data_IF_544652088448
#
_entry.id   IF_544652088448
#
_cell.length_a   1.000
_cell.length_b   1.000
_cell.length_c   1.000
_cell.angle_alpha   90.00
_cell.angle_beta   90.00
_cell.angle_gamma   90.00
#
_symmetry.space_group_name_H-M   'P 1'
#
loop_
_entity.id
_entity.type
_entity.pdbx_description
1 polymer ?
#
# COMPACT_ATOMS: atom_id res chain seq x y z
N UNK A 1 12.80 34.82 -15.51
CA UNK A 1 13.70 35.04 -14.35
C UNK A 1 12.58 33.89 -13.71
N UNK A 2 13.07 32.97 -13.38
CA UNK A 2 12.47 31.69 -11.42
C UNK A 2 12.95 31.96 -10.88
N UNK A 3 12.01 32.16 -9.50
CA UNK A 3 12.38 32.50 -8.61
C UNK A 3 13.21 31.29 -7.76
N UNK A 4 14.53 31.08 -7.45
CA UNK A 4 15.07 30.10 -6.52
C UNK A 4 14.68 30.09 -5.34
N UNK A 5 13.73 28.79 -4.95
CA UNK A 5 13.20 28.49 -3.57
C UNK A 5 14.61 28.21 -3.24
N UNK A 6 15.18 29.11 -2.12
CA UNK A 6 16.20 28.25 -1.28
C UNK A 6 15.32 28.10 -0.07
N UNK A 7 15.51 26.72 0.02
CA UNK A 7 15.24 26.11 1.50
C UNK A 7 16.21 26.68 2.46
N UNK A 8 15.73 27.54 3.54
CA UNK A 8 16.41 28.19 4.23
C UNK A 8 15.10 27.36 5.35
N UNK A 9 15.38 25.70 6.00
CA UNK A 9 14.93 25.12 6.80
C UNK A 9 16.09 24.97 8.01
N UNK A 10 16.41 25.41 8.90
CA UNK A 10 17.40 25.70 10.06
C UNK A 10 17.83 24.25 10.64
N UNK A 11 18.80 23.81 10.60
CA UNK A 11 19.26 22.51 11.53
C UNK A 11 18.48 22.27 12.82
N UNK A 12 17.08 22.37 13.04
CA UNK A 12 16.82 21.95 14.36
C UNK A 12 17.15 20.56 14.54
N UNK A 13 18.14 20.33 15.54
CA UNK A 13 18.63 19.35 16.21
C UNK A 13 16.79 18.06 16.27
N UNK A 14 16.80 16.89 15.61
CA UNK A 14 16.01 16.09 15.73
C UNK A 14 16.00 15.71 17.07
N UNK A 15 15.44 15.86 18.00
CA UNK A 15 14.57 15.39 18.97
C UNK A 15 13.95 13.62 18.90
N UNK A 16 14.60 12.78 19.05
CA UNK A 16 13.17 11.81 19.43
C UNK A 16 12.05 12.21 20.20
N UNK A 17 10.66 12.12 19.15
CA UNK A 17 9.84 12.24 19.82
C UNK A 17 9.54 10.86 20.82
N UNK A 18 9.37 10.94 21.96
CA UNK A 18 8.93 10.06 22.88
C UNK A 18 9.30 8.89 22.66
N UNK A 19 10.28 8.46 24.00
CA UNK A 19 10.91 7.33 24.18
C UNK A 19 10.21 5.97 24.05
N UNK A 20 8.90 5.92 23.94
CA UNK A 20 8.03 5.18 24.09
C UNK A 20 7.33 4.65 22.67
N UNK A 21 6.78 3.32 22.99
CA UNK A 21 5.80 3.01 22.10
C UNK A 21 4.52 3.86 22.02
N UNK A 22 4.36 4.31 20.48
CA UNK A 22 2.91 4.75 20.11
C UNK A 22 2.33 3.83 19.62
N UNK A 23 1.05 4.17 20.13
CA UNK A 23 -0.32 3.21 19.51
C UNK A 23 -1.30 4.72 19.06
N UNK A 24 -1.71 4.56 17.57
CA UNK A 24 -2.82 5.69 17.41
C UNK A 24 -3.74 4.99 16.21
N UNK A 25 -4.75 5.73 16.45
CA UNK A 25 -5.61 5.51 15.19
C UNK A 25 -5.18 6.11 14.09
N UNK A 26 -5.23 5.72 12.51
CA UNK A 26 -4.55 6.62 11.61
C UNK A 26 -5.80 7.75 11.39
N UNK A 27 -6.53 7.95 12.44
CA UNK A 27 -7.31 9.64 12.30
C UNK A 27 -6.91 10.34 13.22
N UNK A 28 -5.36 9.81 14.12
CA UNK A 28 -4.72 10.33 14.91
C UNK A 28 -3.97 11.85 14.50
N UNK A 29 -3.85 13.01 14.64
CA UNK A 29 -3.04 13.88 13.97
C UNK A 29 -1.44 13.56 13.87
N UNK A 30 -1.47 12.92 14.49
CA UNK A 30 0.49 12.36 14.88
C UNK A 30 0.59 11.96 13.78
N UNK A 31 -0.26 10.76 13.46
CA UNK A 31 0.09 10.06 11.93
C UNK A 31 0.15 10.74 10.81
N UNK A 32 -0.09 12.41 10.87
CA UNK A 32 0.81 13.09 9.71
C UNK A 32 2.01 13.46 9.69
N UNK A 33 2.79 13.26 11.24
CA UNK A 33 4.26 13.71 11.30
C UNK A 33 4.51 12.39 10.70
N UNK A 34 5.82 12.55 9.58
CA UNK A 34 6.49 11.73 8.85
C UNK A 34 8.13 10.99 9.63
N UNK A 35 8.09 11.86 10.27
CA UNK A 35 9.52 11.66 11.37
C UNK A 35 8.89 10.64 12.55
N UNK A 36 7.39 10.54 12.74
CA UNK A 36 6.49 9.92 13.60
C UNK A 36 6.46 8.33 13.19
N UNK A 37 5.73 8.36 12.01
CA UNK A 37 4.89 7.07 11.36
C UNK A 37 5.70 6.87 9.58
N UNK A 38 5.96 7.48 9.24
CA UNK A 38 7.08 7.44 7.93
C UNK A 38 6.32 7.91 7.29
N UNK A 39 6.78 8.49 5.85
CA UNK A 39 5.70 8.80 5.01
C UNK A 39 4.70 8.13 4.79
N UNK A 40 4.70 6.98 4.10
CA UNK A 40 3.78 5.86 3.63
C UNK A 40 2.42 6.33 4.73
N UNK A 41 2.61 6.12 5.76
CA UNK A 41 1.24 6.13 6.90
C UNK A 41 1.04 7.69 6.86
N UNK A 42 1.89 8.56 6.67
CA UNK A 42 1.27 9.76 6.63
C UNK A 42 0.87 10.57 5.56
N UNK A 43 0.86 9.50 4.46
CA UNK A 43 0.00 10.11 3.43
C UNK A 43 -1.12 9.34 2.96
N UNK A 44 -1.00 7.99 4.00
CA UNK A 44 -2.21 7.42 3.93
C UNK A 44 -3.45 7.89 5.05
N UNK A 45 -2.65 8.16 5.98
CA UNK A 45 -3.59 9.10 6.95
C UNK A 45 -3.91 10.76 6.67
N UNK A 46 -3.46 11.06 5.47
CA UNK A 46 -3.63 12.13 5.08
C UNK A 46 -4.82 12.51 3.71
N UNK A 47 -5.12 10.81 3.42
CA UNK A 47 -6.23 10.46 2.54
C UNK A 47 -7.04 9.81 3.00
N UNK A 48 -6.85 9.63 4.08
CA UNK A 48 -8.20 9.21 4.86
C UNK A 48 -9.55 9.81 4.57
N UNK A 49 -9.35 10.83 5.28
CA UNK A 49 -10.43 12.52 5.14
C UNK A 49 -10.93 12.30 3.49
N UNK A 50 -10.32 11.50 2.55
CA UNK A 50 -10.69 11.87 1.10
C UNK A 50 -11.26 10.97 0.35
N UNK A 51 -10.74 9.07 1.11
CA UNK A 51 -11.31 8.18 0.49
C UNK A 51 -11.40 7.13 1.78
N UNK A 52 -12.51 6.13 1.60
CA UNK A 52 -12.06 5.19 2.97
C UNK A 52 -11.01 4.46 2.44
N UNK A 53 -10.50 4.42 4.04
CA UNK A 53 -9.85 3.09 4.62
C UNK A 53 -10.03 2.20 5.43
N UNK A 54 -10.14 1.17 5.17
CA UNK A 54 -10.07 0.09 6.46
C UNK A 54 -9.57 0.53 7.55
N UNK A 55 -10.50 0.43 9.27
CA UNK A 55 -9.98 0.68 10.29
C UNK A 55 -8.55 -0.04 10.56
N UNK A 56 -7.62 1.12 10.90
CA UNK A 56 -5.97 0.72 10.80
C UNK A 56 -5.82 1.71 12.19
N UNK A 57 -4.87 0.74 12.75
CA UNK A 57 -4.10 0.93 13.88
C UNK A 57 -2.40 1.22 13.74
N UNK A 58 -1.75 2.16 14.00
CA UNK A 58 -0.30 2.28 13.50
C UNK A 58 0.02 2.57 15.25
N UNK A 59 1.02 1.46 14.86
CA UNK A 59 2.14 1.23 15.98
C UNK A 59 3.25 2.16 15.44
N UNK A 60 4.37 2.52 16.70
CA UNK A 60 5.65 3.18 15.88
C UNK A 60 6.78 3.19 17.60
N UNK A 61 7.41 2.59 17.14
CA UNK A 61 8.84 1.72 18.08
C UNK A 61 9.81 2.23 17.76
N UNK A 62 10.59 2.70 19.03
CA UNK A 62 11.66 2.75 18.61
C UNK A 62 12.62 1.28 18.33
N UNK A 63 13.79 1.21 17.83
CA UNK A 63 13.99 0.07 17.64
C UNK A 63 15.73 -0.13 18.57
N UNK A 64 16.56 0.97 19.36
CA UNK A 64 17.22 1.00 19.72
C UNK A 64 17.08 1.11 21.06
N UNK A 65 16.13 0.61 21.89
CA UNK A 65 16.13 0.78 23.22
C UNK A 65 16.55 -0.62 23.86
N UNK A 66 17.79 -0.58 24.69
CA UNK A 66 18.89 -1.60 25.06
C UNK A 66 17.64 -2.20 25.85
N UNK A 67 16.70 -2.15 26.14
CA UNK A 67 15.59 -2.81 27.47
C UNK A 67 15.25 -4.42 26.96
N UNK A 68 15.91 -4.82 25.85
CA UNK A 68 14.69 -5.80 25.13
C UNK A 68 13.44 -5.14 24.60
N UNK A 69 12.58 -5.76 23.44
CA UNK A 69 11.83 -5.70 22.76
C UNK A 69 10.68 -5.38 23.66
N UNK A 70 9.83 -4.33 23.85
CA UNK A 70 9.03 -4.01 24.64
C UNK A 70 7.46 -4.71 23.53
N UNK A 71 8.34 -5.77 22.99
CA UNK A 71 6.70 -6.16 22.16
C UNK A 71 7.30 -8.23 22.04
N UNK A 72 8.07 -8.30 23.61
CA UNK A 72 8.71 -9.83 23.85
C UNK A 72 6.97 -10.52 24.29
N UNK A 73 6.60 -11.98 24.10
CA UNK A 73 5.54 -12.56 24.38
C UNK A 73 5.24 -11.91 25.78
N UNK A 74 4.11 -11.05 25.44
CA UNK A 74 3.27 -10.77 26.66
C UNK A 74 3.83 -9.14 27.26
N UNK A 75 4.23 -8.79 26.32
CA UNK A 75 4.47 -7.10 26.40
C UNK A 75 3.33 -6.49 25.58
N UNK A 76 2.16 -6.81 24.53
CA UNK A 76 1.43 -6.13 24.13
C UNK A 76 0.26 -6.83 24.68
N UNK A 77 -0.05 -6.50 25.82
CA UNK A 77 -1.69 -7.04 26.01
C UNK A 77 -2.69 -6.73 24.87
N UNK A 78 -3.29 -8.23 24.52
CA UNK A 78 -4.33 -8.36 23.71
C UNK A 78 -5.18 -7.23 23.98
N UNK A 79 -5.56 -6.66 25.00
CA UNK A 79 -6.37 -5.32 25.18
C UNK A 79 -6.03 -4.83 24.37
N UNK A 80 -4.30 -4.16 24.03
CA UNK A 80 -4.14 -3.03 22.95
C UNK A 80 -4.32 -3.13 21.72
N UNK A 81 -5.02 -4.52 21.24
CA UNK A 81 -5.80 -4.50 20.31
C UNK A 81 -6.74 -3.83 20.06
N UNK A 82 -7.80 -3.97 20.89
CA UNK A 82 -8.95 -3.87 21.09
C UNK A 82 -10.24 -3.15 19.69
N UNK A 83 -9.41 -2.16 18.99
CA UNK A 83 -10.00 -1.72 17.77
C UNK A 83 -10.21 -2.67 16.66
N UNK A 84 -9.31 -3.82 17.17
CA UNK A 84 -9.16 -4.74 15.86
C UNK A 84 -9.56 -6.07 16.24
N UNK A 85 -10.10 -6.40 17.59
CA UNK A 85 -10.69 -7.75 17.91
C UNK A 85 -11.51 -8.05 17.28
N UNK A 86 -11.66 -9.48 16.95
CA UNK A 86 -12.73 -10.00 16.41
C UNK A 86 -12.37 -10.40 15.13
N UNK A 87 -11.87 -9.25 13.67
CA UNK A 87 -11.53 -9.41 12.44
C UNK A 87 -9.96 -9.92 11.97
N UNK A 88 -9.87 -10.73 10.80
CA UNK A 88 -8.73 -10.88 10.86
C UNK A 88 -7.91 -9.23 10.02
N UNK A 89 -6.71 -9.23 10.18
CA UNK A 89 -5.96 -8.23 10.09
C UNK A 89 -5.06 -8.26 8.82
N UNK A 90 -4.88 -7.23 8.01
CA UNK A 90 -2.96 -7.05 7.38
C UNK A 90 -2.46 -6.08 8.36
N UNK A 91 -1.15 -6.66 8.16
CA UNK A 91 0.11 -5.93 8.78
C UNK A 91 1.15 -5.81 7.73
N UNK A 92 1.18 -4.82 7.43
CA UNK A 92 2.62 -3.82 6.82
C UNK A 92 3.09 -2.95 7.71
N UNK A 93 4.64 -3.30 7.46
CA UNK A 93 5.96 -2.48 8.62
C UNK A 93 6.84 -1.93 7.21
N UNK A 94 7.30 -0.81 8.29
CA UNK A 94 9.13 0.05 7.67
C UNK A 94 9.77 -0.13 9.09
N UNK A 95 11.26 0.84 8.43
CA UNK A 95 11.83 1.08 9.01
C UNK A 95 12.05 2.92 8.62
N UNK A 96 11.59 3.36 9.46
CA UNK A 96 11.61 4.43 9.52
C UNK A 96 12.91 5.70 9.98
N UNK A 97 13.13 6.73 9.42
CA UNK A 97 14.83 7.47 9.76
C UNK A 97 14.54 8.46 9.33
N UNK A 98 15.49 9.57 9.82
CA UNK A 98 15.29 10.63 9.47
C UNK A 98 16.18 11.14 8.03
N UNK A 99 16.01 11.62 6.78
CA UNK A 99 16.55 11.93 6.33
C UNK A 99 16.96 10.67 4.89
N UNK A 100 16.06 9.43 5.61
CA UNK A 100 15.88 8.61 4.12
C UNK A 100 14.51 8.34 3.84
N UNK A 101 14.12 7.48 2.79
CA UNK A 101 12.78 6.95 2.40
C UNK A 101 12.60 5.88 3.97
N UNK A 102 11.43 5.88 3.40
CA UNK A 102 10.74 4.40 4.24
C UNK A 102 10.87 3.22 3.96
N UNK A 103 11.49 2.15 4.33
CA UNK A 103 12.43 0.98 4.32
C UNK A 103 11.63 -0.05 4.30
N UNK A 104 11.04 -0.80 3.82
CA UNK A 104 9.95 -1.97 3.72
C UNK A 104 10.18 -2.62 4.75
N UNK A 105 9.34 -3.70 5.67
CA UNK A 105 10.08 -4.47 6.42
C UNK A 105 9.03 -5.94 5.91
N UNK A 106 9.61 -6.43 5.28
CA UNK A 106 8.93 -7.82 4.44
C UNK A 106 8.93 -8.67 5.74
N UNK A 107 7.95 -9.65 5.91
CA UNK A 107 7.25 -9.91 4.80
C UNK A 107 5.71 -9.09 5.01
N UNK A 108 5.11 -8.61 4.18
CA UNK A 108 3.33 -8.08 4.24
C UNK A 108 2.52 -9.11 4.61
N UNK A 109 1.73 -9.56 5.22
CA UNK A 109 1.34 -10.47 6.05
C UNK A 109 -0.45 -9.65 5.94
N UNK A 110 -1.12 -11.20 5.06
CA UNK A 110 -2.71 -10.99 4.93
C UNK A 110 -3.32 -11.62 5.86
N UNK A 111 -4.53 -11.03 6.45
CA UNK A 111 -5.64 -11.70 6.65
C UNK A 111 -5.06 -13.09 8.27
N UNK A 112 -4.24 -12.35 9.09
CA UNK A 112 -4.00 -12.97 9.71
C UNK A 112 -4.78 -12.93 11.15
N UNK A 113 -5.49 -14.07 11.34
CA UNK A 113 -6.20 -14.15 12.90
C UNK A 113 -5.51 -13.26 13.81
N UNK A 114 -6.21 -12.14 14.48
CA UNK A 114 -5.88 -11.61 15.90
C UNK A 114 -5.01 -11.97 17.16
N UNK A 115 -5.64 -13.66 17.06
CA UNK A 115 -4.82 -14.03 18.10
C UNK A 115 -3.17 -13.74 17.78
N UNK A 116 -2.97 -14.51 16.53
CA UNK A 116 -1.25 -14.62 15.66
C UNK A 116 -0.67 -13.21 15.71
N UNK A 117 -1.54 -11.95 16.22
CA UNK A 117 -0.64 -10.85 16.00
C UNK A 117 0.99 -10.62 16.55
N UNK A 118 0.60 -11.10 17.64
CA UNK A 118 1.71 -11.05 18.91
C UNK A 118 3.20 -11.67 18.28
N UNK A 119 2.77 -13.02 17.65
CA UNK A 119 3.95 -13.52 17.07
C UNK A 119 4.11 -13.10 16.01
N UNK A 120 3.36 -12.48 14.92
CA UNK A 120 3.51 -11.74 13.53
C UNK A 120 4.40 -10.33 14.10
N UNK A 121 4.32 -10.05 15.03
CA UNK A 121 4.85 -8.45 15.42
C UNK A 121 6.31 -9.06 16.02
N UNK A 122 6.42 -10.13 16.41
CA UNK A 122 7.99 -10.63 17.19
C UNK A 122 8.88 -10.90 16.41
N UNK A 123 7.95 -11.39 14.68
CA UNK A 123 8.98 -11.58 13.61
C UNK A 123 9.35 -10.79 13.24
N UNK A 124 8.72 -9.83 12.80
CA UNK A 124 8.47 -8.38 12.11
C UNK A 124 9.46 -7.07 13.11
N UNK A 125 9.65 -7.35 13.87
CA UNK A 125 10.87 -6.92 14.82
C UNK A 125 12.00 -7.29 14.82
N UNK A 126 11.98 -8.80 14.77
CA UNK A 126 13.38 -9.31 14.87
C UNK A 126 13.85 -9.12 13.35
N UNK A 127 12.97 -9.14 12.21
CA UNK A 127 13.28 -8.80 10.98
C UNK A 127 14.36 -7.24 11.11
N UNK A 128 13.35 -6.61 11.18
CA UNK A 128 13.60 -5.18 11.55
C UNK A 128 15.07 -4.74 12.00
N UNK A 129 15.20 -5.42 13.44
CA UNK A 129 16.81 -5.70 13.96
C UNK A 129 17.87 -6.42 13.06
N UNK A 130 17.56 -7.27 12.39
CA UNK A 130 18.73 -7.69 11.55
C UNK A 130 19.06 -6.71 9.88
N UNK A 131 17.93 -6.00 9.87
CA UNK A 131 17.97 -4.69 8.69
C UNK A 131 18.45 -3.46 9.54
N UNK A 132 18.40 -3.27 10.67
CA UNK A 132 18.87 -2.22 11.32
C UNK A 132 20.02 -1.52 11.77
N UNK A 133 21.01 -2.53 12.02
CA UNK A 133 22.52 -2.44 12.43
C UNK A 133 23.14 -1.30 12.62
N UNK A 134 23.05 -0.19 12.02
CA UNK A 134 23.99 0.75 11.77
C UNK A 134 23.37 1.89 12.29
N UNK A 135 22.34 2.23 13.21
CA UNK A 135 21.34 3.97 14.00
C UNK A 135 20.58 3.57 14.47
N UNK A 136 20.36 2.28 15.63
CA UNK A 136 19.45 2.26 16.38
C UNK A 136 18.72 3.31 16.95
N UNK A 137 19.41 4.16 17.72
CA UNK A 137 18.76 5.45 18.17
C UNK A 137 17.65 6.13 17.69
N UNK A 138 17.83 6.48 16.39
CA UNK A 138 17.12 7.24 15.40
C UNK A 138 16.67 6.75 14.33
N UNK A 139 16.45 5.22 14.56
CA UNK A 139 15.31 4.31 13.58
C UNK A 139 13.84 4.03 14.48
N UNK A 140 12.82 4.47 14.21
CA UNK A 140 11.87 3.58 14.59
C UNK A 140 11.09 2.65 13.07
N UNK A 141 10.69 1.27 14.03
CA UNK A 141 9.74 0.22 13.54
C UNK A 141 7.98 0.74 13.39
N UNK A 142 7.74 0.87 12.61
CA UNK A 142 6.02 1.41 12.39
C UNK A 142 5.71 0.42 11.58
N UNK A 143 4.25 -0.34 12.28
CA UNK A 143 3.55 -1.10 11.79
C UNK A 143 2.23 -0.42 11.67
N UNK A 144 1.21 -0.58 10.40
CA UNK A 144 0.35 -0.30 10.40
C UNK A 144 -0.79 -1.79 10.17
N UNK A 145 -1.46 -2.27 11.05
CA UNK A 145 -2.29 -3.03 11.61
C UNK A 145 -3.64 -2.93 10.90
N UNK A 146 -3.98 -3.56 9.93
CA UNK A 146 -5.50 -2.48 9.00
C UNK A 146 -6.49 -3.67 8.98
N UNK A 147 -7.84 -3.90 9.40
CA UNK A 147 -9.26 -4.49 9.02
C UNK A 147 -8.52 -5.08 8.04
N UNK A 148 -7.82 -6.80 7.50
CA UNK A 148 -8.52 -7.02 6.26
C UNK A 148 -10.21 -7.35 5.80
N UNK A 149 -9.85 -6.82 4.86
CA UNK A 149 -11.07 -6.73 3.52
C UNK A 149 -10.78 -7.85 2.57
N UNK A 150 -11.77 -9.14 2.61
CA UNK A 150 -11.48 -10.12 1.39
C UNK A 150 -11.77 -9.39 -0.22
N UNK A 151 -11.21 -8.84 -0.61
CA UNK A 151 -10.97 -8.34 -1.87
C UNK A 151 -11.78 -9.19 -3.40
N UNK A 152 -12.83 -8.72 -4.04
CA UNK A 152 -12.97 -8.79 -5.09
C UNK A 152 -11.84 -9.02 -6.17
N UNK A 153 -11.10 -8.05 -5.65
CA UNK A 153 -10.02 -7.48 -7.05
C UNK A 153 -9.06 -6.51 -6.13
N UNK A 154 -7.95 -5.98 -6.80
CA UNK A 154 -7.25 -5.53 -6.38
C UNK A 154 -6.60 -4.57 -7.26
N UNK A 155 -6.77 -2.75 -7.04
CA UNK A 155 -6.04 -2.21 -8.48
C UNK A 155 -4.96 -1.16 -7.49
N UNK A 156 -3.85 -1.65 -8.42
CA UNK A 156 -2.70 -0.47 -8.43
C UNK A 156 -2.74 0.42 -9.41
N UNK A 157 -2.69 1.53 -8.75
CA UNK A 157 -2.72 3.21 -9.66
C UNK A 157 -1.58 4.01 -9.23
N UNK A 158 -0.50 4.14 -10.24
CA UNK A 158 0.39 4.47 -10.51
C UNK A 158 -0.11 6.21 -11.09
N UNK A 159 -0.34 7.23 -9.93
CA UNK A 159 0.01 8.75 -10.68
C UNK A 159 1.40 9.04 -10.60
N UNK A 160 1.82 9.85 -11.70
CA UNK A 160 3.34 10.21 -12.18
C UNK A 160 2.90 11.53 -12.00
N UNK A 161 3.88 11.94 -12.38
CA UNK A 161 4.21 13.61 -12.32
C UNK A 161 3.98 14.06 -14.17
N UNK A 162 3.48 14.71 -14.24
CA UNK A 162 2.66 15.36 -15.30
C UNK A 162 1.25 15.11 -15.79
N UNK A 163 0.36 14.66 -14.84
CA UNK A 163 -0.86 14.11 -15.41
C UNK A 163 -0.95 12.06 -15.93
N UNK A 164 -0.05 11.94 -15.88
CA UNK A 164 -0.06 10.66 -16.53
C UNK A 164 -0.85 9.55 -14.83
N UNK A 165 -1.46 8.52 -15.28
CA UNK A 165 -2.23 7.67 -14.37
C UNK A 165 -2.19 6.53 -15.09
N UNK A 166 -1.21 5.33 -14.27
CA UNK A 166 -1.43 3.82 -14.91
C UNK A 166 -2.19 3.08 -13.45
N UNK A 167 -3.36 2.79 -14.47
CA UNK A 167 -4.18 1.85 -13.36
C UNK A 167 -4.21 0.06 -13.83
N UNK A 168 -3.37 -0.60 -13.03
CA UNK A 168 -3.16 -2.65 -12.53
C UNK A 168 -4.30 -2.75 -12.30
N UNK A 169 -5.27 -3.56 -12.70
CA UNK A 169 -6.33 -4.54 -11.80
C UNK A 169 -5.55 -6.02 -12.44
N UNK A 170 -5.93 -6.98 -10.96
CA UNK A 170 -5.90 -8.20 -10.62
C UNK A 170 -7.35 -8.74 -10.22
N UNK A 171 -7.80 -10.19 -10.37
CA UNK A 171 -8.61 -10.87 -9.51
C UNK A 171 -8.19 -10.95 -8.19
N UNK A 172 -8.97 -11.08 -6.69
CA UNK A 172 -8.48 -11.13 -5.51
C UNK A 172 -7.17 -10.19 -4.97
N UNK A 173 -6.45 -10.32 -4.13
CA UNK A 173 -5.25 -9.89 -4.13
C UNK A 173 -4.29 -9.49 -4.83
N UNK A 174 -3.46 -8.16 -4.41
CA UNK A 174 -2.11 -8.37 -5.34
C UNK A 174 -0.73 -8.67 -4.43
N UNK A 175 -1.31 -9.85 -3.91
CA UNK A 175 0.12 -10.90 -3.42
C UNK A 175 0.50 -11.56 -4.20
N UNK A 176 1.46 -11.91 -4.67
CA UNK A 176 2.19 -13.20 -5.06
C UNK A 176 2.63 -13.88 -4.58
N UNK A 177 2.08 -15.14 -4.62
CA UNK A 177 2.09 -16.80 -3.53
C UNK A 177 2.66 -17.58 -4.69
N UNK A 178 3.96 -17.64 -5.21
CA UNK A 178 4.72 -18.08 -5.97
C UNK A 178 4.11 -17.89 -7.53
N UNK A 179 3.25 -18.13 -7.62
CA UNK A 179 2.42 -17.75 -9.05
C UNK A 179 2.49 -16.09 -9.57
N UNK A 180 2.67 -15.94 -10.77
CA UNK A 180 2.75 -14.35 -11.25
C UNK A 180 1.32 -14.07 -11.09
N UNK A 181 0.88 -12.72 -10.64
CA UNK A 181 0.16 -12.29 -10.92
C UNK A 181 -0.61 -12.13 -12.18
N UNK A 182 -1.12 -11.80 -13.23
CA UNK A 182 -1.80 -10.69 -14.74
C UNK A 182 -2.70 -9.68 -14.22
N UNK A 183 -2.33 -8.52 -14.99
CA UNK A 183 -3.11 -7.55 -14.44
C UNK A 183 -3.66 -6.97 -15.76
N UNK A 184 -4.45 -6.38 -16.12
CA UNK A 184 -5.28 -5.94 -17.11
C UNK A 184 -4.73 -3.79 -16.97
N UNK A 185 -4.42 -3.78 -17.63
CA UNK A 185 -3.93 -2.23 -17.51
C UNK A 185 -4.60 -1.34 -18.05
N UNK A 186 -4.43 0.05 -17.59
CA UNK A 186 -4.79 1.20 -18.45
C UNK A 186 -4.52 2.43 -18.16
N UNK A 187 -3.68 2.88 -18.97
CA UNK A 187 -2.91 4.13 -18.89
C UNK A 187 -3.44 5.47 -19.64
N UNK A 188 -3.89 6.52 -18.48
CA UNK A 188 -4.76 7.75 -19.15
C UNK A 188 -3.49 8.73 -18.73
N UNK A 189 -3.82 9.61 -19.64
CA UNK A 189 -2.96 11.26 -19.41
C UNK A 189 -3.88 12.75 -19.63
N UNK A 190 -3.31 13.67 -19.97
CA UNK A 190 -4.50 15.04 -19.75
C UNK A 190 -5.22 15.96 -18.86
N UNK A 191 -5.67 16.56 -18.85
CA UNK A 191 -6.56 17.19 -18.01
C UNK A 191 -7.32 17.76 -19.36
N UNK A 192 -8.75 17.19 -19.27
CA UNK A 192 -9.25 16.06 -18.84
C UNK A 192 -8.60 14.47 -18.75
N UNK A 193 -8.63 13.59 -18.24
CA UNK A 193 -7.82 11.91 -18.76
C UNK A 193 -8.63 11.92 -19.37
N UNK A 194 -7.74 11.45 -20.88
CA UNK A 194 -8.17 10.49 -21.46
C UNK A 194 -7.51 9.26 -21.84
N UNK A 195 -7.75 8.16 -22.07
CA UNK A 195 -7.47 6.49 -22.58
C UNK A 195 -6.83 6.68 -23.43
N UNK A 196 -5.07 6.40 -23.24
CA UNK A 196 -4.38 6.40 -24.26
C UNK A 196 -4.04 4.84 -24.33
N UNK A 197 -4.30 4.21 -23.46
CA UNK A 197 -4.44 2.49 -23.97
C UNK A 197 -4.38 1.65 -23.07
N UNK A 198 -4.89 0.85 -23.51
CA UNK A 198 -5.93 -0.45 -22.64
C UNK A 198 -5.32 -1.38 -22.84
N UNK A 199 -5.15 -2.77 -22.07
CA UNK A 199 -4.56 -4.41 -22.22
C UNK A 199 -4.95 -4.91 -21.04
N UNK A 200 -6.21 -6.09 -21.39
CA UNK A 200 -6.71 -7.06 -20.57
C UNK A 200 -6.02 -8.28 -20.69
N UNK A 201 -5.45 -8.40 -19.66
CA UNK A 201 -4.41 -9.78 -19.84
C UNK A 201 -5.76 -11.08 -18.90
N UNK A 202 -5.10 -12.15 -19.74
CA UNK A 202 -5.39 -13.16 -18.89
C UNK A 202 -5.43 -13.97 -17.74
N UNK A 203 -6.15 -13.87 -16.68
CA UNK A 203 -6.01 -14.14 -15.20
C UNK A 203 -6.09 -15.22 -15.47
N UNK A 204 -5.38 -16.29 -15.32
CA UNK A 204 -5.68 -17.98 -15.16
C UNK A 204 -5.72 -18.31 -13.33
N UNK A 205 -4.95 -17.20 -12.35
CA UNK A 205 -4.98 -17.46 -10.27
C UNK A 205 -5.24 -15.80 -10.21
N UNK A 206 -5.73 -16.23 -8.74
CA UNK A 206 -6.24 -15.05 -8.36
C UNK A 206 -5.65 -15.55 -6.73
N UNK A 207 -5.06 -14.24 -6.00
CA UNK A 207 -4.93 -14.55 -4.54
C UNK A 207 -5.99 -14.51 -3.44
N UNK A 208 -6.74 -15.18 -3.00
CA UNK A 208 -7.88 -15.14 -1.81
C UNK A 208 -7.44 -15.45 -0.46
N UNK A 209 -8.47 -14.64 0.39
CA UNK A 209 -8.67 -15.24 1.66
C UNK A 209 -8.77 -16.50 2.14
N UNK A 210 -8.00 -17.22 3.00
CA UNK A 210 -8.13 -18.26 3.48
C UNK A 210 -8.21 -18.23 4.88
N UNK A 211 -8.63 -19.60 5.80
CA UNK A 211 -8.41 -19.34 7.24
C UNK A 211 -7.17 -19.45 7.61
N UNK A 212 -6.81 -18.32 8.28
CA UNK A 212 -5.79 -18.07 8.99
C UNK A 212 -4.53 -17.23 7.84
N UNK A 213 -4.57 -16.90 6.77
CA UNK A 213 -4.06 -16.34 5.13
C UNK A 213 -4.49 -16.07 4.05
N UNK A 214 -3.45 -16.31 3.17
CA UNK A 214 -3.95 -16.22 1.67
C UNK A 214 -3.66 -17.55 0.75
N UNK A 215 -3.83 -17.77 0.11
CA UNK A 215 -4.13 -18.64 -1.31
C UNK A 215 -4.10 -18.36 -2.41
N UNK A 216 -3.87 -19.04 -3.51
CA UNK A 216 -3.90 -19.02 -4.60
C UNK A 216 -5.06 -20.14 -5.34
N UNK A 217 -6.00 -19.32 -5.69
CA UNK A 217 -7.31 -20.26 -6.66
C UNK A 217 -7.31 -20.06 -8.06
N UNK A 218 -7.37 -21.22 -8.75
CA UNK A 218 -8.14 -21.04 -9.98
C UNK A 218 -8.87 -19.84 -10.11
N UNK A 219 -8.83 -19.13 -11.77
CA UNK A 219 -10.12 -17.54 -11.97
C UNK A 219 -11.17 -18.50 -12.49
N UNK A 220 -12.75 -18.63 -12.62
CA UNK A 220 -13.21 -19.25 -13.54
C UNK A 220 -13.31 -19.19 -14.73
N UNK A 221 -13.31 -19.80 -15.60
CA UNK A 221 -13.09 -19.70 -17.25
C UNK A 221 -13.68 -18.87 -17.63
N UNK A 222 -14.79 -18.12 -17.00
CA UNK A 222 -15.29 -17.32 -17.44
C UNK A 222 -14.98 -15.53 -17.08
N UNK A 223 -14.16 -15.74 -16.36
CA UNK A 223 -13.36 -14.29 -15.87
C UNK A 223 -11.72 -14.23 -16.06
N UNK A 224 -11.40 -15.26 -16.68
CA UNK A 224 -10.03 -15.44 -17.20
C UNK A 224 -9.74 -14.13 -18.13
N UNK A 225 -10.10 -14.18 -19.08
CA UNK A 225 -10.04 -12.92 -20.12
C UNK A 225 -11.26 -11.65 -20.05
N UNK A 226 -12.20 -11.79 -18.92
CA UNK A 226 -13.35 -10.59 -18.36
C UNK A 226 -12.21 -9.38 -18.27
N UNK A 227 -12.35 -8.64 -18.28
CA UNK A 227 -12.40 -7.34 -17.78
C UNK A 227 -12.67 -7.14 -15.92
N UNK A 228 -11.33 -6.95 -15.26
CA UNK A 228 -11.50 -6.83 -13.58
C UNK A 228 -12.69 -5.70 -13.42
N UNK A 229 -12.38 -4.77 -13.84
CA UNK A 229 -13.80 -3.25 -13.96
C UNK A 229 -13.97 -2.93 -15.32
N UNK A 230 -15.43 -2.55 -15.41
CA UNK A 230 -15.88 -1.80 -16.35
C UNK A 230 -15.12 -0.61 -16.77
N UNK A 231 -14.65 -0.48 -18.16
CA UNK A 231 -13.86 0.87 -18.08
C UNK A 231 -14.22 2.85 -17.67
N UNK A 232 -15.83 2.53 -17.48
CA UNK A 232 -16.16 3.61 -16.62
C UNK A 232 -15.94 4.11 -15.25
N UNK A 233 -15.79 2.61 -14.69
CA UNK A 233 -14.97 2.61 -13.68
C UNK A 233 -13.52 2.45 -13.29
N UNK A 234 -13.06 2.32 -14.15
CA UNK A 234 -11.46 2.28 -14.43
C UNK A 234 -11.16 3.98 -14.50
N UNK A 235 -12.17 4.70 -15.09
CA UNK A 235 -11.75 6.16 -15.75
C UNK A 235 -12.23 6.86 -14.55
N UNK A 236 -13.19 6.45 -13.66
CA UNK A 236 -13.03 7.07 -12.05
C UNK A 236 -12.42 6.63 -11.48
N UNK A 237 -11.66 5.69 -10.84
CA UNK A 237 -10.59 5.26 -10.34
C UNK A 237 -9.63 6.21 -10.47
N UNK A 238 -9.25 6.27 -12.17
CA UNK A 238 -7.73 7.40 -12.15
C UNK A 238 -7.77 8.89 -11.90
N UNK A 239 -8.93 8.90 -12.02
CA UNK A 239 -9.64 10.51 -11.82
C UNK A 239 -9.62 10.56 -10.29
N UNK A 240 -9.79 9.84 -9.34
CA UNK A 240 -9.99 9.87 -8.12
C UNK A 240 -8.52 9.59 -7.25
N UNK A 241 -8.00 8.72 -7.71
CA UNK A 241 -6.52 8.24 -8.10
C UNK A 241 -5.89 9.91 -8.00
N UNK A 242 -5.78 10.57 -9.07
CA UNK A 242 -5.34 11.53 -9.54
C UNK A 242 -5.41 12.76 -8.52
N UNK A 243 -6.54 12.99 -8.01
CA UNK A 243 -6.78 14.03 -6.78
C UNK A 243 -6.55 13.56 -5.59
N UNK A 244 -6.11 12.51 -5.54
CA UNK A 244 -6.04 11.41 -3.80
C UNK A 244 -3.86 11.95 -4.25
N UNK A 245 -3.89 11.86 -4.96
CA UNK A 245 -2.23 12.27 -5.30
C UNK A 245 -1.54 13.04 -4.90
N UNK A 246 -2.24 14.50 -5.03
CA UNK A 246 -2.59 16.12 -4.87
C UNK A 246 -2.21 15.89 -2.66
N UNK A 247 -2.62 14.75 -2.21
CA UNK A 247 -2.45 15.47 -1.03
C UNK A 247 -0.97 14.69 -0.53
N UNK A 248 0.29 13.91 -1.65
CA UNK A 248 1.27 13.57 -1.24
C UNK A 248 1.87 14.22 -2.36
N UNK A 249 3.17 13.66 -2.31
CA UNK A 249 4.27 13.98 -3.81
C UNK A 249 4.07 13.11 -4.52
N UNK A 250 4.03 13.51 -5.74
CA UNK A 250 3.76 12.61 -6.75
C UNK A 250 5.12 12.79 -7.05
N UNK A 251 5.59 11.54 -7.88
CA UNK A 251 5.39 10.37 -7.91
C UNK A 251 4.70 9.11 -6.89
N UNK A 252 3.44 8.61 -7.15
CA UNK A 252 2.75 7.37 -6.18
C UNK A 252 1.92 7.24 -6.91
N UNK A 253 2.72 5.68 -5.77
CA UNK A 253 1.26 4.13 -6.36
C UNK A 253 0.36 4.34 -5.05
N UNK A 254 -1.35 4.27 -5.74
CA UNK A 254 -2.00 3.59 -4.37
C UNK A 254 -2.59 2.56 -4.87
N UNK A 255 -3.00 1.98 -3.51
CA UNK A 255 -3.39 0.35 -3.81
C UNK A 255 -4.54 0.24 -2.87
N UNK A 256 -5.65 -0.36 -3.77
CA UNK A 256 -7.17 -0.45 -3.60
C UNK A 256 -7.38 -1.50 -3.19
N UNK A 257 -8.04 -2.02 -2.27
CA UNK A 257 -9.35 -3.11 -2.52
C UNK A 257 -10.40 -2.97 -3.00
N UNK A 258 -11.15 -3.75 -4.03
CA UNK A 258 -12.44 -3.78 -4.33
C UNK A 258 -13.52 -4.04 -3.68
N UNK A 259 -14.57 -4.00 -2.79
CA UNK A 259 -14.95 -4.93 -1.83
C UNK A 259 -16.39 -4.48 -2.11
N UNK A 260 -16.86 -5.21 -2.99
CA UNK A 260 -18.59 -4.97 -3.26
C UNK A 260 -18.52 -3.52 -4.55
N UNK A 261 -19.03 -2.16 -4.00
CA UNK A 261 -19.11 -1.20 -4.57
C UNK A 261 -18.02 -0.16 -4.05
N UNK A 262 -17.15 -0.92 -2.98
CA UNK A 262 -16.70 -0.01 -2.40
C UNK A 262 -14.82 0.13 -2.98
N UNK A 263 -14.34 1.29 -2.87
CA UNK A 263 -12.76 0.92 -3.70
C UNK A 263 -12.23 1.50 -1.66
N UNK A 264 -11.30 0.48 -1.68
CA UNK A 264 -10.58 1.01 0.28
C UNK A 264 -9.39 1.18 0.03
N UNK A 265 -8.81 2.10 0.16
CA UNK A 265 -7.13 3.11 0.06
C UNK A 265 -6.84 1.85 0.80
N UNK A 266 -5.91 1.05 0.27
CA UNK A 266 -4.81 -0.01 1.51
C UNK A 266 -3.67 0.51 1.46
N UNK A 267 -3.00 1.23 1.01
CA UNK A 267 -1.45 1.59 0.86
C UNK A 267 -1.18 2.90 -0.01
N UNK A 268 -0.16 3.63 0.76
CA UNK A 268 0.01 4.80 -0.19
C UNK A 268 1.63 4.54 -0.43
N UNK A 269 2.38 4.79 -1.31
CA UNK A 269 3.74 3.70 -1.99
C UNK A 269 4.34 4.71 -2.52
N UNK A 270 5.51 5.60 -2.91
CA UNK A 270 7.03 6.03 -3.74
C UNK A 270 6.57 5.40 -4.52
N UNK A 271 6.53 5.04 -5.60
CA UNK A 271 7.13 4.01 -6.87
C UNK A 271 8.16 3.42 -6.19
N UNK A 272 8.86 2.44 -6.39
CA UNK A 272 10.12 2.26 -5.94
C UNK A 272 10.99 2.63 -7.90
N UNK A 273 12.18 3.35 -7.02
CA UNK A 273 12.88 4.05 -8.51
C UNK A 273 13.35 3.20 -9.04
N UNK A 274 13.26 1.29 -9.27
CA UNK A 274 13.33 0.10 -9.80
C UNK A 274 12.75 0.01 -11.04
N UNK A 275 12.46 0.73 -12.41
CA UNK A 275 12.18 -0.56 -13.04
C UNK A 275 11.23 0.08 -13.84
N UNK A 276 10.40 0.98 -13.83
CA UNK A 276 9.14 1.98 -14.03
C UNK A 276 8.63 1.03 -15.89
N UNK A 277 9.75 0.84 -16.44
CA UNK A 277 9.77 0.74 -18.01
C UNK A 277 10.16 -0.94 -18.54
N UNK A 278 10.70 -1.75 -17.97
CA UNK A 278 11.20 -2.81 -18.50
C UNK A 278 10.66 -4.27 -18.07
N UNK A 279 9.47 -4.36 -17.94
CA UNK A 279 8.79 -5.53 -17.65
C UNK A 279 8.23 -5.96 -18.81
N UNK A 280 8.46 -4.98 -19.98
CA UNK A 280 7.92 -5.52 -21.19
C UNK A 280 8.70 -6.48 -22.35
N UNK A 281 8.43 -7.76 -21.45
CA UNK A 281 9.58 -8.79 -23.02
C UNK A 281 8.67 -10.26 -21.92
N UNK A 282 7.51 -10.36 -21.50
CA UNK A 282 7.14 -11.70 -21.08
C UNK A 282 6.48 -12.23 -22.65
N UNK A 283 5.56 -10.78 -23.42
CA UNK A 283 4.74 -11.32 -24.05
C UNK A 283 4.97 -11.91 -25.31
N UNK A 284 5.73 -13.39 -25.85
CA UNK A 284 5.30 -13.87 -26.64
C UNK A 284 4.19 -13.93 -27.69
N UNK A 285 2.68 -13.66 -27.01
CA UNK A 285 1.65 -13.50 -27.18
C UNK A 285 1.31 -12.05 -28.02
N UNK A 286 1.42 -11.96 -29.28
CA UNK A 286 0.73 -11.26 -30.29
C UNK A 286 -0.12 -10.81 -29.54
N UNK A 287 -0.36 -9.24 -29.63
CA UNK A 287 -1.47 -8.26 -29.16
C UNK A 287 -2.51 -8.46 -30.28
N UNK A 288 -3.67 -9.21 -29.95
CA UNK A 288 -4.72 -8.47 -31.30
C UNK A 288 -5.23 -7.47 -30.62
N UNK A 289 -5.00 -6.47 -31.58
CA UNK A 289 -5.27 -5.09 -31.57
C UNK A 289 -6.99 -5.72 -32.15
N UNK A 290 -7.58 -6.12 -31.58
CA UNK A 290 -9.44 -5.91 -31.81
C UNK A 290 -10.18 -4.52 -31.84
N UNK A 291 -10.47 -4.01 -32.95
CA UNK A 291 -11.12 -2.92 -33.32
C UNK A 291 -11.63 -2.55 -31.61
N UNK A 292 -11.78 -1.17 -31.45
CA UNK A 292 -12.36 -0.65 -30.26
C UNK A 292 -14.12 -0.66 -30.63
N UNK A 293 -15.26 -1.25 -29.97
CA UNK A 293 -16.58 -0.93 -30.16
C UNK A 293 -16.61 0.76 -30.40
N UNK A 294 -17.48 1.00 -31.59
CA UNK A 294 -18.19 2.38 -31.98
C UNK A 294 -18.80 2.88 -30.20
N UNK A 295 -18.55 4.23 -29.74
CA UNK A 295 -19.17 5.01 -28.67
C UNK A 295 -20.10 5.65 -29.59
N UNK A 296 -21.34 4.87 -29.18
CA UNK A 296 -22.86 5.30 -29.76
C UNK A 296 -23.08 6.06 -28.98
N UNK A 297 -23.00 7.46 -29.07
CA UNK A 297 -23.48 9.24 -28.68
C UNK A 297 -25.44 9.25 -28.60
#
# INVERSE_FOLDING_TARGET
MRPAHRARGLGARWRPPEQGVLRLGLDDPRCLDQKLVGNQVAVLAAAAGRTPVPETVVLSVPVGTSGGPPWGPGAVPATRWGALTGCPVSIRSWLVRPDRPDQVVEPVWNNIDPAGLTEAVAEITAAARRRGAGDAARQRLVLAVQHFRPAAATALVLVEARHRVDVRLCWGLAEPLGTPLHFDRFSFAGEPLHLEGCAIADKYTATVAASGGTHSVRVPPGLVAAPVLALVEVTELAARSRRLARVGAAPVELEFALVGTQRLLLAVRAPATRGLLEDGSNATGRPSHGPLPPSTA
#
